data_IF_694094395946
#
_entry.id   IF_694094395946
#
_cell.length_a   1.000
_cell.length_b   1.000
_cell.length_c   1.000
_cell.angle_alpha   90.00
_cell.angle_beta   90.00
_cell.angle_gamma   90.00
#
_symmetry.space_group_name_H-M   'P 1'
#
loop_
_entity.id
_entity.type
_entity.pdbx_description
1 polymer ?
#
# COMPACT_ATOMS: atom_id res chain seq x y z
N UNK A 1 -1.71 -16.83 1.61
CA UNK A 1 -1.14 -16.25 0.12
C UNK A 1 -0.31 -15.06 0.54
N UNK A 2 1.05 -14.87 0.43
CA UNK A 2 2.13 -14.04 0.21
C UNK A 2 2.92 -14.10 -0.54
N UNK A 3 2.69 -14.84 -1.74
CA UNK A 3 3.93 -14.97 -2.19
C UNK A 3 2.68 -15.50 -3.72
N UNK A 4 2.68 -14.70 -4.88
CA UNK A 4 1.98 -15.50 -5.83
C UNK A 4 0.66 -14.96 -6.55
N UNK A 5 0.45 -13.76 -7.24
CA UNK A 5 -0.11 -13.55 -8.02
C UNK A 5 0.24 -11.84 -8.87
N UNK A 6 1.26 -11.97 -9.32
CA UNK A 6 1.59 -11.09 -10.61
C UNK A 6 2.34 -11.77 -11.80
N UNK A 7 1.98 -12.84 -12.01
CA UNK A 7 1.67 -13.61 -13.23
C UNK A 7 0.71 -13.27 -14.55
N UNK A 8 -0.10 -12.49 -14.23
CA UNK A 8 -0.92 -12.42 -15.42
C UNK A 8 -1.50 -10.51 -15.65
N UNK A 9 -1.32 -9.85 -14.46
CA UNK A 9 -1.11 -8.55 -14.59
C UNK A 9 -0.19 -7.69 -15.11
N UNK A 10 0.28 -8.18 -16.41
CA UNK A 10 1.48 -7.52 -16.89
C UNK A 10 1.60 -6.49 -17.30
N UNK A 11 2.78 -5.77 -16.73
CA UNK A 11 3.55 -4.06 -16.75
C UNK A 11 3.20 -3.04 -16.06
N UNK A 12 1.46 -3.52 -16.24
CA UNK A 12 1.27 -1.99 -15.45
C UNK A 12 1.52 -1.79 -13.91
N UNK A 13 1.01 -2.93 -13.52
CA UNK A 13 1.44 -2.87 -11.95
C UNK A 13 2.29 -2.61 -11.48
N UNK A 14 3.70 -3.44 -12.22
CA UNK A 14 5.07 -2.80 -11.92
C UNK A 14 5.66 -1.82 -12.58
N UNK A 15 4.69 -0.98 -13.25
CA UNK A 15 5.08 0.24 -13.84
C UNK A 15 5.05 1.53 -12.49
N UNK A 16 4.09 1.33 -11.72
CA UNK A 16 3.36 1.94 -10.91
C UNK A 16 4.80 1.83 -9.70
N UNK A 17 4.92 0.54 -8.93
CA UNK A 17 6.10 0.97 -8.34
C UNK A 17 7.14 1.49 -8.26
N UNK A 18 7.65 1.55 -9.76
CA UNK A 18 9.28 2.08 -10.31
C UNK A 18 9.19 3.49 -10.67
N UNK A 19 7.73 4.32 -10.96
CA UNK A 19 8.17 5.48 -11.87
C UNK A 19 8.23 6.54 -10.18
N UNK A 20 8.98 6.34 -9.51
CA UNK A 20 9.11 8.35 -9.28
C UNK A 20 10.21 8.57 -8.42
N UNK A 21 11.54 8.66 -8.80
CA UNK A 21 12.44 9.62 -7.63
C UNK A 21 11.12 10.69 -7.28
N UNK A 22 11.40 10.56 -5.54
CA UNK A 22 10.83 11.74 -4.72
C UNK A 22 10.71 12.67 -5.39
N UNK A 23 9.92 13.35 -6.02
CA UNK A 23 10.03 15.12 -6.92
C UNK A 23 8.87 15.74 -5.41
N UNK A 24 9.56 16.33 -4.90
CA UNK A 24 9.13 17.15 -3.96
C UNK A 24 9.54 17.36 -2.46
N UNK A 25 9.12 17.52 -1.05
CA UNK A 25 9.17 17.71 0.34
C UNK A 25 10.10 16.23 0.13
N UNK A 26 10.45 16.35 1.31
CA UNK A 26 10.77 14.93 1.94
C UNK A 26 9.43 14.72 2.76
N UNK A 27 8.12 14.60 2.40
CA UNK A 27 7.11 14.45 2.90
C UNK A 27 6.37 13.48 2.47
N UNK A 28 6.06 12.70 3.11
CA UNK A 28 4.87 11.35 2.83
C UNK A 28 3.37 11.49 3.42
N UNK A 29 2.51 11.15 2.95
CA UNK A 29 0.94 11.49 2.71
C UNK A 29 0.63 9.95 3.39
N UNK A 30 0.45 9.56 4.37
CA UNK A 30 -0.60 8.71 4.87
C UNK A 30 -2.26 8.35 4.67
N UNK A 31 -2.30 7.63 3.63
CA UNK A 31 -4.05 7.52 3.29
C UNK A 31 -5.00 6.29 4.08
N UNK A 32 -5.31 7.15 5.48
CA UNK A 32 -5.76 6.47 6.20
C UNK A 32 -7.24 5.86 5.70
N UNK A 33 -7.27 4.15 5.55
CA UNK A 33 -8.84 3.45 5.32
C UNK A 33 -9.32 2.86 6.46
N UNK A 34 -9.05 3.90 7.72
CA UNK A 34 -9.54 3.55 8.69
C UNK A 34 -8.58 2.11 9.62
N UNK A 35 -7.21 2.16 9.36
CA UNK A 35 -6.32 1.32 10.06
C UNK A 35 -6.02 1.06 11.68
N UNK A 36 -6.21 0.20 12.31
CA UNK A 36 -5.28 0.14 13.62
C UNK A 36 -4.15 0.74 13.36
N UNK A 37 -3.48 0.61 12.27
CA UNK A 37 -2.13 0.98 11.84
C UNK A 37 -1.46 2.15 11.36
N UNK A 38 -2.40 2.67 10.95
CA UNK A 38 -2.07 4.27 10.55
C UNK A 38 -1.09 5.40 11.24
N UNK A 39 -1.32 4.70 12.78
CA UNK A 39 -0.73 5.83 13.69
C UNK A 39 0.82 5.02 13.80
N UNK A 40 0.96 3.94 13.67
CA UNK A 40 2.01 2.80 13.52
C UNK A 40 3.01 3.51 12.43
N UNK A 41 2.34 3.12 11.21
CA UNK A 41 3.11 3.84 9.90
C UNK A 41 3.82 5.29 10.04
N UNK A 42 2.94 5.98 10.78
CA UNK A 42 3.24 7.63 10.85
C UNK A 42 4.41 7.57 11.96
N UNK A 43 4.27 6.76 12.97
CA UNK A 43 5.33 6.67 14.17
C UNK A 43 6.59 5.96 13.36
N UNK A 44 6.70 4.98 12.39
CA UNK A 44 7.83 4.30 11.77
C UNK A 44 8.29 5.40 10.58
N UNK A 45 7.51 6.04 9.58
CA UNK A 45 8.15 6.82 8.66
C UNK A 45 9.07 8.30 9.97
N UNK A 46 8.43 8.62 10.80
CA UNK A 46 9.01 9.68 11.44
C UNK A 46 10.37 9.21 12.39
N UNK A 47 10.23 8.19 12.49
CA UNK A 47 11.71 7.36 13.11
C UNK A 47 12.56 6.88 11.68
N UNK A 48 12.25 7.54 11.00
CA UNK A 48 13.87 7.50 10.21
C UNK A 48 13.32 8.82 9.08
N UNK A 49 13.19 9.78 10.10
CA UNK A 49 13.82 11.07 10.13
C UNK A 49 12.87 11.52 8.84
N UNK A 50 11.51 11.20 8.21
CA UNK A 50 10.79 11.49 7.13
C UNK A 50 9.60 12.45 7.85
N UNK A 51 9.47 13.21 7.02
CA UNK A 51 7.76 14.12 7.79
C UNK A 51 6.82 13.35 6.70
N UNK A 52 5.73 13.41 7.86
CA UNK A 52 4.75 12.02 7.59
C UNK A 52 3.13 13.52 7.78
N UNK A 53 2.43 12.84 6.87
CA UNK A 53 1.20 13.37 7.80
C UNK A 53 -0.02 12.68 7.19
N UNK A 54 -0.97 12.14 8.16
CA UNK A 54 -2.18 11.06 8.24
C UNK A 54 -3.79 11.87 7.68
N UNK A 55 -4.06 11.18 6.65
CA UNK A 55 -5.19 12.03 5.85
C UNK A 55 -6.00 11.02 5.78
N UNK A 56 -7.19 11.42 5.49
CA UNK A 56 -8.39 10.46 5.33
C UNK A 56 -8.05 9.88 3.43
N UNK A 57 -8.61 8.76 3.42
CA UNK A 57 -8.40 7.71 2.12
C UNK A 57 -9.25 9.08 1.02
N UNK A 58 -10.17 9.32 1.22
CA UNK A 58 -10.87 10.29 0.35
C UNK A 58 -10.24 11.37 -0.14
N UNK A 59 -9.18 11.63 0.73
CA UNK A 59 -8.40 12.91 0.42
C UNK A 59 -8.11 13.67 -1.67
N UNK A 60 -8.98 14.10 -1.99
CA UNK A 60 -8.65 14.41 -3.66
C UNK A 60 -7.26 15.16 -3.69
N UNK A 61 -6.49 14.22 -5.26
CA UNK A 61 -5.23 14.43 -5.41
C UNK A 61 -4.80 15.98 -5.94
N UNK A 62 -5.87 16.71 -5.36
CA UNK A 62 -5.31 18.20 -5.76
C UNK A 62 -4.75 18.60 -4.46
N UNK A 63 -5.50 18.11 -3.39
CA UNK A 63 -4.78 18.64 -2.08
C UNK A 63 -3.72 17.91 -1.51
N UNK A 64 -2.93 16.85 -2.82
CA UNK A 64 -1.82 15.90 -2.17
C UNK A 64 -0.64 16.18 -3.41
N UNK A 65 -0.89 16.67 -4.72
CA UNK A 65 -0.31 17.03 -5.95
C UNK A 65 1.09 18.29 -5.47
N UNK A 66 1.99 18.05 -5.21
CA UNK A 66 2.80 18.93 -5.65
C UNK A 66 3.37 18.98 -3.36
N UNK A 67 2.81 18.63 -2.57
CA UNK A 67 2.87 18.31 -1.28
C UNK A 67 3.47 17.29 -0.58
N UNK A 68 3.32 16.28 -1.08
CA UNK A 68 4.26 15.07 -0.95
C UNK A 68 5.40 14.46 -1.84
N UNK A 69 5.90 13.59 -1.44
CA UNK A 69 6.88 12.81 -2.21
C UNK A 69 6.81 11.29 -2.70
N UNK A 70 5.91 11.17 -1.19
CA UNK A 70 5.44 9.81 -1.76
C UNK A 70 4.00 9.71 -0.55
N UNK A 71 3.67 8.43 -0.82
CA UNK A 71 2.09 7.95 -0.55
C UNK A 71 2.31 6.54 -0.40
N UNK A 72 1.74 6.64 1.49
CA UNK A 72 1.37 5.32 1.51
C UNK A 72 -0.36 5.11 2.03
N UNK A 73 -0.80 3.95 1.71
CA UNK A 73 -2.64 3.76 1.68
C UNK A 73 -2.35 2.45 2.38
N UNK A 74 -2.82 3.25 3.79
CA UNK A 74 -2.89 2.19 5.12
C UNK A 74 -4.48 1.26 4.94
N UNK A 75 -3.86 -0.05 5.88
CA UNK A 75 -5.12 -0.97 5.75
C UNK A 75 -6.57 -0.67 6.60
N UNK A 76 -7.27 -1.50 6.37
CA UNK A 76 -8.65 -1.15 6.83
C UNK A 76 -9.17 -2.46 7.32
N UNK A 77 -10.52 -2.68 8.21
CA UNK A 77 -11.16 -3.83 8.97
C UNK A 77 -12.04 -4.63 7.34
N UNK A 78 -12.42 -3.23 6.48
CA UNK A 78 -13.40 -3.18 5.67
C UNK A 78 -12.47 -3.92 4.59
N UNK A 79 -13.62 -4.67 3.29
CA UNK A 79 -13.19 -5.41 2.08
C UNK A 79 -13.49 -4.13 1.11
N UNK A 80 -12.49 -4.83 -0.08
CA UNK A 80 -11.72 -3.45 -0.92
C UNK A 80 -13.79 -3.78 -2.14
N UNK A 81 -14.33 -4.52 -1.80
CA UNK A 81 -15.73 -4.78 -2.65
C UNK A 81 -16.82 -4.46 -1.96
N UNK A 82 -16.57 -4.42 -0.49
CA UNK A 82 -17.98 -3.68 0.05
C UNK A 82 -18.86 -2.40 -0.48
N UNK A 83 -19.62 -2.31 -0.58
CA UNK A 83 -20.76 -0.77 -0.99
C UNK A 83 -20.02 0.09 -0.11
N UNK A 84 -19.92 -0.20 0.97
CA UNK A 84 -19.65 1.00 2.06
C UNK A 84 -17.81 1.09 2.33
N UNK A 85 -17.26 0.74 1.34
CA UNK A 85 -15.62 0.67 1.07
C UNK A 85 -15.24 2.06 1.05
N UNK A 86 -14.48 2.44 2.05
CA UNK A 86 -14.06 3.90 2.06
C UNK A 86 -13.67 4.37 0.20
N UNK A 87 -13.77 5.68 -0.35
CA UNK A 87 -13.54 5.97 -1.48
C UNK A 87 -12.01 6.29 -1.90
N UNK A 88 -11.44 5.96 -2.94
CA UNK A 88 -10.10 6.42 -3.27
C UNK A 88 -10.57 6.70 -4.90
N UNK A 89 -9.57 7.83 -5.45
CA UNK A 89 -9.66 8.46 -6.44
C UNK A 89 -8.45 7.96 -7.13
N UNK A 90 -8.36 6.84 -8.44
CA UNK A 90 -7.58 6.62 -9.37
C UNK A 90 -6.07 7.89 -9.40
N UNK A 91 -6.84 8.73 -9.54
CA UNK A 91 -6.15 9.97 -10.32
C UNK A 91 -4.93 9.97 -8.73
N UNK A 92 -4.85 9.66 -7.87
CA UNK A 92 -4.00 9.53 -6.61
C UNK A 92 -2.55 9.07 -7.77
N UNK A 93 -3.07 8.03 -8.49
CA UNK A 93 -1.90 7.32 -9.06
C UNK A 93 -1.11 8.24 -9.88
N UNK A 94 -1.90 8.85 -10.84
CA UNK A 94 -1.61 9.52 -12.32
C UNK A 94 -0.60 10.68 -11.67
N UNK A 95 -0.24 10.91 -10.71
CA UNK A 95 0.40 11.93 -10.17
C UNK A 95 2.14 11.31 -10.41
N UNK A 96 2.38 10.48 -10.29
CA UNK A 96 3.72 10.04 -10.40
C UNK A 96 4.68 10.42 -9.76
N UNK A 97 4.13 9.94 -8.38
CA UNK A 97 4.82 9.88 -7.05
C UNK A 97 4.82 8.18 -6.37
N UNK A 98 5.79 7.70 -5.32
CA UNK A 98 5.90 6.44 -5.40
C UNK A 98 4.44 6.02 -4.35
N UNK A 99 3.89 4.63 -4.81
CA UNK A 99 2.62 4.28 -3.97
C UNK A 99 3.01 3.38 -3.47
N UNK A 100 3.05 3.31 -1.97
CA UNK A 100 3.20 1.94 -1.04
C UNK A 100 1.25 1.67 -0.27
N UNK A 101 0.56 0.65 -1.15
CA UNK A 101 -0.01 -0.16 -0.55
C UNK A 101 -0.11 -1.25 0.98
N UNK A 102 -0.19 -0.65 1.65
CA UNK A 102 -0.30 -1.91 3.21
C UNK A 102 -2.35 -2.81 3.65
N UNK A 103 -1.80 -3.86 3.00
CA UNK A 103 -2.62 -4.96 3.69
C UNK A 103 -4.09 -4.16 2.83
N UNK A 104 -5.39 -4.11 3.30
CA UNK A 104 -6.01 -3.02 2.38
C UNK A 104 -5.60 -2.31 1.32
N UNK A 105 -4.55 -1.21 1.51
CA UNK A 105 -4.18 -0.80 0.66
C UNK A 105 -3.58 -0.86 -0.59
N UNK A 106 -2.76 -2.40 -0.10
CA UNK A 106 -2.37 -3.15 -1.27
C UNK A 106 -3.67 -4.08 -2.22
N UNK A 107 -4.65 -4.20 -1.76
CA UNK A 107 -5.61 -4.75 -2.11
C UNK A 107 -6.30 -3.73 -3.37
N UNK A 108 -6.77 -2.57 -2.69
CA UNK A 108 -7.18 -1.80 -3.36
C UNK A 108 -6.38 -0.91 -4.47
N UNK A 109 -5.13 -0.97 -4.66
CA UNK A 109 -4.05 -0.71 -5.65
C UNK A 109 -4.81 -2.18 -6.64
N UNK A 110 -4.49 -2.94 -5.83
CA UNK A 110 -4.60 -4.44 -6.85
C UNK A 110 -5.79 -4.25 -7.98
N UNK A 111 -6.92 -3.82 -7.49
CA UNK A 111 -8.34 -3.84 -7.60
C UNK A 111 -8.42 -2.50 -8.53
N UNK A 112 -7.95 -1.36 -8.26
CA UNK A 112 -7.46 -0.61 -9.79
C UNK A 112 -6.94 -0.46 -10.65
N UNK A 113 -5.83 -1.59 -10.47
CA UNK A 113 -5.29 -1.88 -11.80
C UNK A 113 -5.68 -2.67 -12.59
N UNK A 114 -6.70 -3.10 -12.34
CA UNK A 114 -7.68 -4.12 -12.77
C UNK A 114 -7.65 -5.58 -12.19
N UNK A 115 -6.77 -6.32 -11.21
CA UNK A 115 -6.23 -7.36 -10.64
C UNK A 115 -7.73 -7.47 -9.82
N UNK A 116 -7.59 -8.66 -9.88
CA UNK A 116 -8.49 -9.89 -8.73
C UNK A 116 -8.43 -9.87 -7.34
N UNK A 117 -9.60 -9.87 -6.37
CA UNK A 117 -9.16 -9.91 -4.79
C UNK A 117 -10.38 -10.91 -4.46
N UNK A 118 -9.89 -12.26 -4.23
CA UNK A 118 -10.85 -13.03 -3.42
C UNK A 118 -11.19 -12.62 -2.17
N UNK A 119 -12.05 -13.08 -1.71
CA UNK A 119 -12.60 -12.90 -0.43
C UNK A 119 -12.07 -14.02 0.44
N UNK A 120 -11.55 -13.94 1.16
CA UNK A 120 -11.59 -15.36 1.95
C UNK A 120 -12.86 -15.31 3.24
N UNK A 121 -12.89 -16.72 3.52
CA UNK A 121 -14.16 -17.05 4.37
C UNK A 121 -13.76 -16.56 5.88
N UNK A 122 -12.59 -16.35 6.39
CA UNK A 122 -12.38 -15.86 7.61
C UNK A 122 -10.81 -15.05 7.54
N UNK A 123 -11.18 -13.67 8.53
CA UNK A 123 -10.21 -13.59 8.99
C UNK A 123 -8.70 -13.93 9.75
N UNK A 124 -7.75 -14.16 9.62
CA UNK A 124 -6.74 -14.81 10.45
C UNK A 124 -5.84 -13.61 10.33
N UNK A 125 -4.86 -13.07 11.51
CA UNK A 125 -3.92 -13.02 12.35
C UNK A 125 -2.53 -13.50 12.54
N UNK A 126 -1.52 -13.85 11.73
CA UNK A 126 -0.69 -14.95 12.10
C UNK A 126 0.95 -14.41 11.94
N UNK A 127 1.68 -14.56 12.68
CA UNK A 127 3.23 -14.79 12.41
C UNK A 127 3.61 -15.73 11.52
N UNK A 128 3.96 -15.43 10.28
CA UNK A 128 3.87 -16.17 9.08
C UNK A 128 5.58 -16.14 8.75
N UNK A 129 6.28 -16.82 7.76
CA UNK A 129 7.39 -17.07 7.53
C UNK A 129 7.33 -16.86 6.32
N UNK A 130 7.87 -15.82 5.67
CA UNK A 130 7.83 -15.67 4.31
C UNK A 130 8.94 -15.78 3.07
N UNK A 131 8.61 -16.06 1.80
CA UNK A 131 10.23 -16.17 0.87
C UNK A 131 9.97 -14.77 0.37
N UNK A 132 10.62 -13.69 0.10
CA UNK A 132 10.64 -12.69 -0.56
C UNK A 132 11.21 -12.71 -2.03
N UNK A 133 10.89 -12.01 -2.58
CA UNK A 133 12.04 -12.20 -4.40
C UNK A 133 12.52 -11.21 -4.08
N UNK A 134 13.90 -11.22 -3.91
CA UNK A 134 15.18 -10.60 -3.73
C UNK A 134 15.55 -9.51 -4.88
N UNK A 135 14.60 -9.63 -6.14
CA UNK A 135 14.33 -8.56 -7.12
C UNK A 135 14.02 -7.18 -7.10
N UNK A 136 12.90 -6.93 -5.86
CA UNK A 136 12.33 -6.08 -5.72
C UNK A 136 13.24 -4.87 -5.13
N UNK A 137 13.11 -3.71 -5.87
CA UNK A 137 13.83 -2.45 -4.98
C UNK A 137 13.54 -2.10 -3.33
N UNK A 138 12.20 -2.67 -3.04
CA UNK A 138 11.23 -2.54 -1.95
C UNK A 138 12.07 -3.49 -0.55
N UNK A 139 12.56 -4.15 -1.50
CA UNK A 139 13.70 -5.41 -0.36
C UNK A 139 14.89 -5.53 -0.52
N UNK A 140 15.67 -4.62 -0.63
CA UNK A 140 17.17 -4.33 -0.54
C UNK A 140 17.47 -4.42 0.45
N UNK A 141 18.37 -4.98 1.04
CA UNK A 141 19.00 -5.43 1.75
C UNK A 141 18.63 -6.42 3.45
N UNK A 142 17.45 -6.77 2.81
CA UNK A 142 16.85 -8.05 3.63
C UNK A 142 17.09 -10.00 3.21
N UNK A 143 17.05 -10.48 3.88
CA UNK A 143 16.98 -11.71 3.85
C UNK A 143 15.91 -12.60 2.98
N UNK A 144 15.98 -13.55 2.42
CA UNK A 144 15.48 -14.09 1.26
C UNK A 144 13.79 -14.89 2.28
N UNK A 145 14.53 -15.02 3.47
CA UNK A 145 13.60 -15.48 4.67
C UNK A 145 12.86 -14.26 5.37
N UNK A 146 11.38 -14.03 5.71
CA UNK A 146 11.24 -12.95 6.54
C UNK A 146 10.21 -13.21 7.21
N UNK A 147 10.26 -13.10 8.43
CA UNK A 147 8.73 -13.07 9.74
C UNK A 147 7.83 -12.09 9.63
N UNK A 148 6.81 -12.00 9.21
CA UNK A 148 5.78 -10.86 8.76
C UNK A 148 4.67 -11.86 9.54
N UNK A 149 3.98 -10.13 10.20
CA UNK A 149 2.95 -9.98 10.64
C UNK A 149 1.65 -10.74 9.40
N UNK A 150 1.15 -11.43 9.05
CA UNK A 150 -0.02 -11.92 8.45
C UNK A 150 -1.11 -11.14 8.73
N UNK A 151 -2.00 -10.47 8.18
CA UNK A 151 -3.17 -10.06 8.49
C UNK A 151 -3.53 -10.05 7.14
N UNK A 152 -4.63 -11.76 7.23
CA UNK A 152 -5.54 -11.79 5.75
C UNK A 152 -7.36 -11.77 6.34
N UNK A 153 -7.81 -10.54 5.47
CA UNK A 153 -9.05 -10.92 5.82
C UNK A 153 -9.68 -11.28 3.58
N UNK A 154 -8.99 -10.56 2.52
CA UNK A 154 -9.16 -11.00 1.51
C UNK A 154 -7.62 -11.13 0.85
N UNK A 155 -7.60 -12.25 0.05
CA UNK A 155 -6.37 -12.48 -0.71
C UNK A 155 -6.40 -11.99 -2.50
#
# INVERSE_FOLDING_TARGET
VAVAAAAAAGVAAWWYFSQGKPKGPQRVAILDAGAQYGKLIDRRVRELNVESEVVPLDTPPSKLKGKYGAIIISGGPGSCYAADAPAFDPAVLEMGIPVLGVCYGYQLLNHVCGGKVEKAEKREDKQETIEIEPKSALYKGLGRSQTVLLTHGDA
#
